data_IF_613491627749
#
_entry.id   IF_613491627749
#
_cell.length_a   1.000
_cell.length_b   1.000
_cell.length_c   1.000
_cell.angle_alpha   90.00
_cell.angle_beta   90.00
_cell.angle_gamma   90.00
#
_symmetry.space_group_name_H-M   'P 1'
#
loop_
_entity.id
_entity.type
_entity.pdbx_description
1 polymer ?
#
# COMPACT_ATOMS: atom_id res chain seq x y z
N UNK A 1 -35.13 16.16 38.69
CA UNK A 1 -33.74 16.24 37.50
C UNK A 1 -33.02 14.74 37.94
N UNK A 2 -32.45 14.78 39.01
CA UNK A 2 -31.41 13.42 39.71
C UNK A 2 -32.00 12.36 39.49
N UNK A 3 -33.29 11.70 39.34
CA UNK A 3 -33.63 10.44 39.24
C UNK A 3 -33.99 10.25 37.90
N UNK A 4 -34.19 10.95 36.77
CA UNK A 4 -34.55 10.72 35.31
C UNK A 4 -32.98 10.30 34.64
N UNK A 5 -31.72 10.78 35.25
CA UNK A 5 -30.52 11.03 35.08
C UNK A 5 -30.06 9.54 35.80
N UNK A 6 -30.80 8.71 36.66
CA UNK A 6 -29.96 7.22 36.70
C UNK A 6 -30.75 6.53 36.11
N UNK A 7 -32.15 6.92 35.57
CA UNK A 7 -32.73 5.64 34.82
C UNK A 7 -32.28 5.50 33.52
N UNK A 8 -31.42 6.93 32.81
CA UNK A 8 -31.21 6.69 31.19
C UNK A 8 -29.77 6.09 31.38
N UNK A 9 -29.25 5.57 32.57
CA UNK A 9 -28.01 5.12 32.76
C UNK A 9 -28.53 3.27 33.01
N UNK A 10 -29.30 3.42 33.50
CA UNK A 10 -29.96 2.04 33.55
C UNK A 10 -30.52 1.59 32.34
N UNK A 11 -31.71 2.22 31.43
CA UNK A 11 -32.23 2.13 30.41
C UNK A 11 -30.34 1.49 29.26
N UNK A 12 -29.57 2.37 29.79
CA UNK A 12 -28.49 2.20 28.83
C UNK A 12 -27.18 0.78 29.43
N UNK A 13 -27.54 0.36 30.66
CA UNK A 13 -27.28 -0.49 31.41
C UNK A 13 -28.39 -2.15 30.50
N UNK A 14 -29.34 -2.18 30.99
CA UNK A 14 -30.34 -3.14 30.51
C UNK A 14 -29.96 -3.18 28.55
N UNK A 15 -30.11 -2.08 28.03
CA UNK A 15 -29.96 -2.38 26.46
C UNK A 15 -28.28 -2.91 26.35
N UNK A 16 -27.24 -2.62 27.14
CA UNK A 16 -26.09 -3.10 26.72
C UNK A 16 -26.52 -4.89 27.22
N UNK A 17 -26.77 -5.31 28.33
CA UNK A 17 -27.31 -6.59 28.39
C UNK A 17 -28.27 -7.19 27.34
N UNK A 18 -28.77 -6.79 26.65
CA UNK A 18 -29.52 -6.88 25.66
C UNK A 18 -28.58 -7.47 24.52
N UNK A 19 -27.44 -7.04 24.00
CA UNK A 19 -26.85 -6.85 23.71
C UNK A 19 -25.67 -8.35 23.92
N UNK A 20 -25.62 -8.61 24.56
CA UNK A 20 -24.87 -9.76 25.31
C UNK A 20 -25.69 -11.32 24.85
N UNK A 21 -25.15 -11.82 23.71
CA UNK A 21 -25.49 -13.20 23.30
C UNK A 21 -25.92 -14.49 24.46
N UNK A 22 -26.69 -14.63 24.79
CA UNK A 22 -27.37 -15.32 25.43
C UNK A 22 -26.50 -16.58 25.95
N UNK A 23 -25.85 -17.07 24.74
CA UNK A 23 -25.10 -18.39 24.94
C UNK A 23 -23.61 -17.84 24.27
N UNK A 24 -22.85 -17.70 25.24
CA UNK A 24 -21.28 -17.35 24.41
C UNK A 24 -20.51 -19.00 24.69
N UNK A 25 -20.26 -19.16 23.24
CA UNK A 25 -19.25 -19.79 22.74
C UNK A 25 -18.16 -19.40 23.28
N UNK A 26 -17.25 -19.91 24.42
CA UNK A 26 -15.55 -19.13 24.98
C UNK A 26 -15.16 -19.32 23.82
N UNK A 27 -14.79 -18.32 22.98
CA UNK A 27 -13.37 -18.83 21.66
C UNK A 27 -12.72 -19.06 22.77
N UNK A 28 -11.79 -20.41 22.17
CA UNK A 28 -10.74 -20.91 22.59
C UNK A 28 -9.55 -19.90 22.19
N UNK A 29 -8.63 -19.77 22.87
CA UNK A 29 -7.43 -19.69 23.25
C UNK A 29 -6.89 -19.62 21.65
N UNK A 30 -6.81 -20.30 20.90
CA UNK A 30 -6.59 -21.02 19.47
C UNK A 30 -7.38 -20.12 18.60
N UNK A 31 -8.64 -19.71 18.53
CA UNK A 31 -9.35 -19.11 17.82
C UNK A 31 -9.66 -17.71 18.14
N UNK A 32 -8.84 -17.03 18.87
CA UNK A 32 -8.70 -15.76 19.28
C UNK A 32 -7.52 -15.30 18.78
N UNK A 33 -6.46 -16.40 18.73
CA UNK A 33 -5.33 -16.43 17.77
C UNK A 33 -5.43 -16.00 16.78
N UNK A 34 -6.07 -16.78 15.96
CA UNK A 34 -6.48 -16.85 14.69
C UNK A 34 -7.41 -15.99 14.16
N UNK A 35 -8.37 -14.71 14.89
CA UNK A 35 -9.11 -13.80 14.93
C UNK A 35 -8.20 -12.65 14.67
N UNK A 36 -7.04 -12.66 16.02
CA UNK A 36 -5.58 -11.89 15.77
C UNK A 36 -5.28 -11.22 15.04
N UNK A 37 -4.93 -12.44 13.90
CA UNK A 37 -3.35 -12.41 13.34
C UNK A 37 -4.38 -12.12 11.70
N UNK A 38 -5.98 -12.57 11.69
CA UNK A 38 -6.32 -12.57 10.43
C UNK A 38 -7.08 -11.04 10.57
N UNK A 39 -7.20 -10.20 11.65
CA UNK A 39 -6.93 -8.97 11.59
C UNK A 39 -6.16 -8.44 11.56
N UNK A 40 -4.99 -8.24 11.70
CA UNK A 40 -3.75 -7.97 11.58
C UNK A 40 -3.52 -7.56 10.18
N UNK A 41 -3.75 -8.81 9.39
CA UNK A 41 -3.42 -9.04 8.20
C UNK A 41 -4.19 -8.31 7.43
N UNK A 42 -5.68 -8.46 7.47
CA UNK A 42 -6.75 -7.61 6.68
C UNK A 42 -5.83 -6.07 6.83
N UNK A 43 -5.66 -5.93 7.56
CA UNK A 43 -5.28 -3.93 8.68
C UNK A 43 -4.51 -3.89 7.63
N UNK A 44 -2.98 -4.69 8.01
CA UNK A 44 -1.66 -4.60 7.16
C UNK A 44 -1.75 -4.32 5.36
N UNK A 45 -2.92 -5.18 4.49
CA UNK A 45 -3.07 -5.32 3.19
C UNK A 45 -3.67 -3.72 2.70
N UNK A 46 -4.78 -4.18 3.77
CA UNK A 46 -6.24 -2.47 3.78
C UNK A 46 -4.84 -1.16 3.97
N UNK A 47 -3.64 -0.92 4.45
CA UNK A 47 -2.68 0.16 4.59
C UNK A 47 -1.76 -0.19 3.67
N UNK A 48 -1.81 -0.89 2.66
CA UNK A 48 -0.66 -1.32 2.16
C UNK A 48 -0.69 -0.54 0.84
N UNK A 49 0.81 0.74 0.68
CA UNK A 49 0.50 1.64 -0.34
C UNK A 49 1.48 1.61 -1.50
N UNK A 50 2.04 -0.26 -1.14
CA UNK A 50 3.57 -0.97 -1.89
C UNK A 50 2.61 -0.71 -3.88
N UNK A 51 1.78 -0.47 -4.33
CA UNK A 51 1.20 -0.32 -5.33
C UNK A 51 1.20 1.28 -5.74
N UNK A 52 1.49 2.41 -4.81
CA UNK A 52 1.12 3.45 -4.96
C UNK A 52 2.79 4.15 -5.51
N UNK A 53 3.73 3.31 -5.34
CA UNK A 53 5.42 3.26 -5.83
C UNK A 53 5.37 3.06 -6.80
N UNK A 54 5.96 3.95 -8.26
CA UNK A 54 6.66 3.14 -9.34
C UNK A 54 7.69 2.80 -8.83
N UNK A 55 8.00 1.23 -9.30
CA UNK A 55 8.27 0.54 -9.38
C UNK A 55 10.25 1.10 -9.65
N UNK A 56 11.15 0.86 -9.60
CA UNK A 56 12.17 1.08 -9.87
C UNK A 56 12.70 0.48 -11.28
N UNK A 57 12.39 -0.66 -11.65
CA UNK A 57 11.94 -1.70 -12.83
C UNK A 57 11.13 -0.47 -14.14
N UNK A 58 9.51 0.04 -13.08
CA UNK A 58 8.92 0.67 -13.79
C UNK A 58 9.29 1.84 -14.11
N UNK A 59 9.93 2.78 -14.28
CA UNK A 59 10.71 4.22 -14.59
C UNK A 59 11.90 3.76 -15.41
N UNK A 60 12.86 2.43 -15.23
CA UNK A 60 13.67 2.35 -16.28
C UNK A 60 12.89 1.94 -17.39
N UNK A 61 12.14 1.26 -17.76
CA UNK A 61 11.25 0.84 -18.44
C UNK A 61 10.78 1.97 -19.17
N UNK A 62 9.91 2.95 -18.65
CA UNK A 62 9.85 4.21 -18.97
C UNK A 62 10.72 5.18 -19.70
N UNK A 63 11.81 4.97 -19.47
CA UNK A 63 12.78 5.73 -19.46
C UNK A 63 13.83 5.32 -21.02
N UNK A 64 13.76 4.15 -21.31
CA UNK A 64 13.51 3.20 -22.03
C UNK A 64 12.70 3.16 -23.62
N UNK A 65 12.18 3.36 -22.92
CA UNK A 65 10.66 3.42 -24.05
C UNK A 65 10.99 4.82 -24.84
N UNK A 66 10.61 5.35 -23.47
CA UNK A 66 11.28 7.30 -24.02
C UNK A 66 12.13 7.32 -24.93
N UNK A 67 13.12 6.25 -24.74
CA UNK A 67 14.58 6.45 -25.40
C UNK A 67 14.53 5.89 -27.06
N UNK A 68 13.71 4.60 -27.42
CA UNK A 68 13.59 3.92 -27.75
C UNK A 68 12.47 4.53 -29.31
N UNK A 69 11.56 5.37 -28.47
CA UNK A 69 10.82 6.28 -29.30
C UNK A 69 10.99 7.12 -29.56
N UNK A 70 12.16 7.84 -28.69
CA UNK A 70 12.75 9.03 -29.42
C UNK A 70 14.25 8.55 -30.06
N UNK A 71 14.01 6.95 -30.89
CA UNK A 71 15.57 6.84 -31.38
C UNK A 71 15.24 7.24 -32.72
N UNK A 72 13.97 7.86 -33.14
CA UNK A 72 13.53 8.38 -34.38
C UNK A 72 14.28 9.97 -34.68
N UNK A 73 14.53 10.41 -33.16
CA UNK A 73 14.93 11.99 -33.26
C UNK A 73 16.82 11.85 -32.68
N UNK A 74 17.58 12.17 -33.61
CA UNK A 74 19.27 12.78 -33.26
C UNK A 74 19.42 13.08 -32.01
N UNK A 75 19.67 12.37 -31.15
CA UNK A 75 19.74 12.84 -29.53
C UNK A 75 21.15 14.10 -29.85
N UNK A 76 20.82 15.29 -29.41
CA UNK A 76 21.51 16.00 -30.04
C UNK A 76 23.03 15.85 -28.48
N UNK A 77 23.91 16.15 -28.78
CA UNK A 77 24.73 15.98 -27.71
C UNK A 77 24.66 16.50 -26.08
N UNK A 78 24.39 18.00 -26.64
CA UNK A 78 23.85 18.91 -25.47
C UNK A 78 22.64 18.33 -24.54
N UNK A 79 22.31 17.18 -25.21
CA UNK A 79 20.58 16.83 -23.92
C UNK A 79 21.46 15.46 -23.67
N UNK A 80 22.49 14.78 -24.21
CA UNK A 80 22.81 13.61 -23.75
C UNK A 80 23.62 14.27 -22.49
N UNK A 81 24.68 15.13 -22.73
CA UNK A 81 25.27 15.93 -21.63
C UNK A 81 24.69 16.69 -20.69
N UNK A 82 23.60 16.94 -20.82
CA UNK A 82 22.73 17.20 -19.50
C UNK A 82 21.98 16.19 -18.51
N UNK A 83 21.80 14.68 -18.92
CA UNK A 83 21.56 13.58 -18.34
C UNK A 83 22.30 13.25 -17.40
N UNK A 84 21.18 12.60 -16.21
CA UNK A 84 22.30 12.26 -14.90
C UNK A 84 23.47 11.08 -15.40
N UNK A 85 24.80 11.22 -14.61
CA UNK A 85 25.58 10.13 -15.05
C UNK A 85 25.54 8.66 -15.08
N UNK A 86 24.44 8.32 -14.34
CA UNK A 86 23.58 6.74 -14.48
C UNK A 86 23.18 6.24 -15.48
N UNK A 87 22.09 7.39 -16.14
CA UNK A 87 21.63 7.44 -17.37
C UNK A 87 22.12 7.91 -18.39
N UNK A 88 23.78 8.03 -18.61
CA UNK A 88 24.22 8.58 -19.56
C UNK A 88 25.24 7.06 -20.14
N UNK A 89 25.40 6.31 -18.51
CA UNK A 89 25.95 5.06 -18.82
C UNK A 89 25.64 3.90 -19.29
N UNK A 90 23.95 4.28 -19.26
CA UNK A 90 22.89 2.95 -19.44
C UNK A 90 22.43 3.08 -21.04
N UNK A 91 22.43 4.22 -21.46
CA UNK A 91 22.58 5.11 -23.03
C UNK A 91 23.99 4.10 -24.08
N UNK A 92 24.69 4.37 -23.19
CA UNK A 92 26.08 3.48 -24.05
C UNK A 92 26.09 2.23 -23.91
N UNK A 93 25.59 1.65 -22.96
CA UNK A 93 25.64 0.46 -22.65
C UNK A 93 24.90 -0.34 -23.38
N UNK A 94 23.76 0.26 -23.83
CA UNK A 94 22.99 -0.27 -25.29
C UNK A 94 23.48 0.15 -26.54
N UNK A 95 23.67 0.78 -26.65
CA UNK A 95 24.81 1.61 -28.44
C UNK A 95 25.56 0.44 -28.16
N UNK A 96 26.52 0.48 -27.55
CA UNK A 96 27.31 -1.03 -27.53
C UNK A 96 27.31 -2.33 -27.82
N UNK A 97 25.99 -2.74 -26.98
CA UNK A 97 25.24 -4.26 -27.09
C UNK A 97 24.52 -4.19 -28.61
N UNK A 98 24.27 -3.51 -29.32
CA UNK A 98 23.71 -3.28 -30.87
C UNK A 98 24.51 -2.90 -31.66
N UNK A 99 26.08 -3.22 -31.27
CA UNK A 99 27.38 -3.61 -32.42
C UNK A 99 27.46 -5.35 -32.30
#
# INVERSE_FOLDING_TARGET
MFLLKKMKKFVFLCFLCFLIPCSSIALNLFEIFMIKTGVAFVYHQYNDKSLNYESELSKKNKILSNFNNNRILTIKSEKFSNLPLQQQLLIIEELNLQK
#
